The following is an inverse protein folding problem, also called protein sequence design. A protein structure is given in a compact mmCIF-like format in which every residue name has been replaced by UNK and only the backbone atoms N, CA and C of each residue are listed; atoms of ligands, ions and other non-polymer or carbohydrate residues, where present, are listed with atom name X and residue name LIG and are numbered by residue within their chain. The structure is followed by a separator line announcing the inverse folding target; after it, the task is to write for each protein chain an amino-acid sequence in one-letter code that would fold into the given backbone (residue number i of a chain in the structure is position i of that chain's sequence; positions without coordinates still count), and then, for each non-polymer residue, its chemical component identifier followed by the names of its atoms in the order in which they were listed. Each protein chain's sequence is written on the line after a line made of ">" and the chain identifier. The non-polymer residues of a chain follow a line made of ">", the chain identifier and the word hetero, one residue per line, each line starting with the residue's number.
data_IF_307821774278
#
_entry.id   IF_307821774278
#
_cell.length_a   1.000
_cell.length_b   1.000
_cell.length_c   1.000
_cell.angle_alpha   90.00
_cell.angle_beta   90.00
_cell.angle_gamma   90.00
#
_symmetry.space_group_name_H-M   'P 1'
#
loop_
_entity.id
_entity.type
_entity.pdbx_description
1 polymer ?
#
# COMPACT_ATOMS: atom_id res chain seq x y z
N UNK A 1 11.65 -53.71 -35.29
CA UNK A 1 10.74 -52.56 -35.26
C UNK A 1 9.59 -52.27 -34.03
N UNK A 2 9.42 -53.64 -33.56
CA UNK A 2 8.34 -53.41 -32.74
C UNK A 2 8.41 -52.44 -31.08
N UNK A 3 10.25 -52.63 -30.53
CA UNK A 3 10.97 -52.29 -29.59
C UNK A 3 11.13 -50.75 -29.67
N UNK A 4 11.58 -50.25 -31.07
CA UNK A 4 11.81 -48.99 -31.52
C UNK A 4 10.57 -47.94 -31.16
N UNK A 5 9.59 -48.38 -31.40
CA UNK A 5 8.22 -47.82 -31.91
C UNK A 5 7.43 -47.55 -30.55
N UNK A 6 7.33 -48.53 -29.74
CA UNK A 6 6.71 -48.81 -28.11
C UNK A 6 7.74 -47.81 -27.65
N UNK A 7 8.99 -47.16 -27.69
CA UNK A 7 9.93 -46.48 -26.87
C UNK A 7 9.29 -45.00 -27.16
N UNK A 8 8.97 -44.46 -28.39
CA UNK A 8 8.71 -43.42 -29.30
C UNK A 8 7.11 -43.31 -28.87
N UNK A 9 6.19 -44.02 -28.64
CA UNK A 9 5.00 -44.38 -28.12
C UNK A 9 4.65 -43.66 -26.64
N UNK A 10 5.98 -43.87 -25.61
CA UNK A 10 5.66 -44.21 -24.94
C UNK A 10 6.75 -42.51 -24.21
N UNK A 11 7.68 -42.26 -24.84
CA UNK A 11 8.40 -40.97 -24.82
C UNK A 11 7.36 -40.21 -24.91
N UNK A 12 6.43 -39.91 -26.01
CA UNK A 12 5.19 -39.02 -26.70
C UNK A 12 3.94 -39.01 -25.52
N UNK A 13 4.09 -40.47 -25.24
CA UNK A 13 2.92 -40.65 -23.81
C UNK A 13 3.37 -39.49 -22.80
N UNK A 14 4.65 -40.02 -22.31
CA UNK A 14 5.47 -39.48 -21.12
C UNK A 14 5.83 -37.90 -21.37
N UNK A 15 5.69 -36.93 -22.43
CA UNK A 15 5.75 -35.80 -22.84
C UNK A 15 4.53 -35.08 -22.74
N UNK A 16 3.07 -35.71 -23.15
CA UNK A 16 1.69 -34.99 -23.31
C UNK A 16 1.59 -34.87 -21.59
N UNK A 17 1.55 -36.22 -20.59
CA UNK A 17 1.37 -36.49 -19.32
C UNK A 17 2.13 -35.12 -18.72
N UNK A 18 3.76 -34.76 -18.82
CA UNK A 18 4.30 -33.51 -18.00
C UNK A 18 3.88 -32.33 -18.59
N UNK A 19 3.61 -32.00 -19.91
CA UNK A 19 2.91 -31.27 -20.85
C UNK A 19 1.50 -30.51 -19.94
N UNK A 20 0.66 -31.27 -20.15
CA UNK A 20 -0.64 -31.46 -18.87
C UNK A 20 -0.47 -31.71 -17.52
N UNK A 21 0.55 -31.67 -16.67
CA UNK A 21 1.40 -31.82 -15.24
C UNK A 21 1.59 -30.78 -15.17
N UNK A 22 2.17 -29.99 -15.91
CA UNK A 22 2.61 -28.40 -16.34
C UNK A 22 1.67 -27.95 -15.72
N UNK A 23 0.74 -27.94 -17.58
CA UNK A 23 -0.33 -26.66 -17.58
C UNK A 23 -1.63 -26.95 -16.46
N UNK A 24 -1.70 -28.26 -15.19
CA UNK A 24 -2.54 -28.30 -14.43
C UNK A 24 -1.88 -27.13 -12.60
N UNK A 25 -0.55 -27.71 -12.99
CA UNK A 25 0.48 -26.55 -12.30
C UNK A 25 0.75 -25.38 -12.10
N UNK A 26 0.67 -24.77 -13.51
CA UNK A 26 0.55 -23.34 -13.95
C UNK A 26 -0.53 -22.88 -13.58
N UNK A 27 -1.82 -23.69 -13.93
CA UNK A 27 -3.54 -23.12 -12.93
C UNK A 27 -3.76 -23.31 -11.88
N UNK A 28 -3.18 -24.24 -11.44
CA UNK A 28 -3.05 -24.48 -10.39
C UNK A 28 -2.40 -23.44 -8.82
N UNK A 29 -1.08 -22.42 -9.43
CA UNK A 29 -0.30 -22.03 -8.65
C UNK A 29 -0.81 -20.50 -9.80
N UNK A 30 -1.47 -19.94 -10.64
CA UNK A 30 -1.87 -18.44 -11.09
C UNK A 30 -3.22 -18.32 -10.27
N UNK A 31 -3.90 -19.44 -9.20
CA UNK A 31 -5.43 -18.99 -9.00
C UNK A 31 -6.05 -18.47 -10.22
N UNK A 32 -7.50 -18.84 -10.24
CA UNK A 32 -8.32 -17.78 -11.03
C UNK A 32 -8.39 -16.84 -10.99
N UNK A 33 -8.00 -16.11 -12.11
CA UNK A 33 -8.14 -14.77 -12.11
C UNK A 33 -9.70 -14.62 -12.10
N UNK A 34 -10.26 -13.52 -11.46
CA UNK A 34 -11.25 -13.16 -11.01
C UNK A 34 -11.67 -12.52 -11.73
N UNK A 35 -10.98 -11.08 -11.89
CA UNK A 35 -10.78 -9.92 -13.08
C UNK A 35 -9.73 -9.57 -13.20
N UNK A 36 -9.26 -10.09 -14.75
CA UNK A 36 -8.46 -9.61 -15.97
C UNK A 36 -8.10 -8.00 -16.49
N UNK A 37 -7.47 -7.10 -15.92
CA UNK A 37 -7.24 -6.04 -17.10
C UNK A 37 -7.58 -5.93 -18.37
N UNK A 38 -8.50 -4.99 -19.03
CA UNK A 38 -9.09 -4.78 -19.93
C UNK A 38 -8.02 -4.02 -20.64
N UNK A 39 -7.94 -4.31 -22.49
CA UNK A 39 -7.32 -3.96 -23.35
C UNK A 39 -7.27 -2.54 -23.54
N UNK A 40 -6.81 -1.50 -22.27
CA UNK A 40 -6.67 -0.18 -22.35
C UNK A 40 -5.79 0.02 -21.06
N UNK A 41 -4.83 1.57 -21.13
CA UNK A 41 -4.31 2.66 -20.59
C UNK A 41 -4.89 2.76 -19.04
N UNK A 42 -3.97 2.01 -18.15
CA UNK A 42 -3.83 2.06 -16.60
C UNK A 42 -4.87 3.94 -16.67
N UNK A 43 -4.25 4.83 -17.25
CA UNK A 43 -5.11 5.72 -16.76
C UNK A 43 -6.53 5.94 -17.26
N UNK A 44 -6.89 5.67 -18.51
CA UNK A 44 -8.07 6.11 -18.64
C UNK A 44 -8.77 4.48 -17.93
N UNK A 45 -8.76 3.51 -17.86
CA UNK A 45 -9.18 2.63 -17.09
C UNK A 45 -9.90 3.59 -15.43
N UNK A 46 -8.48 3.84 -14.92
CA UNK A 46 -8.56 4.81 -13.48
C UNK A 46 -9.93 5.88 -13.77
N UNK A 47 -9.67 6.94 -14.88
CA UNK A 47 -10.72 8.06 -15.02
C UNK A 47 -12.28 7.24 -15.74
N UNK A 48 -12.54 5.73 -16.04
CA UNK A 48 -13.36 5.39 -16.31
C UNK A 48 -14.13 4.71 -15.56
N UNK A 49 -13.14 4.82 -14.24
CA UNK A 49 -13.73 4.48 -12.67
C UNK A 49 -13.76 5.52 -11.62
N UNK A 50 -13.70 6.56 -12.19
CA UNK A 50 -13.16 7.70 -11.39
C UNK A 50 -14.37 8.43 -10.20
N UNK A 51 -15.90 7.97 -10.25
CA UNK A 51 -16.58 8.20 -9.24
C UNK A 51 -16.85 6.91 -8.44
N UNK A 52 -16.81 7.87 -7.30
CA UNK A 52 -17.26 7.09 -5.75
C UNK A 52 -19.03 7.45 -5.75
N UNK A 53 -19.94 6.65 -4.69
CA UNK A 53 -21.29 6.80 -4.74
C UNK A 53 -21.07 6.74 -3.23
N UNK A 54 -22.09 7.45 -2.36
CA UNK A 54 -22.52 7.13 -0.88
C UNK A 54 -23.17 5.88 -1.07
N UNK A 55 -23.65 5.08 -0.39
CA UNK A 55 -23.44 3.51 -0.55
C UNK A 55 -24.42 3.19 1.16
N UNK A 56 -25.63 2.76 0.95
CA UNK A 56 -26.39 2.14 2.04
C UNK A 56 -25.59 0.92 2.98
N UNK A 57 -23.90 0.51 2.79
CA UNK A 57 -23.61 -0.20 3.33
C UNK A 57 -23.33 -0.12 5.06
N UNK A 58 -23.86 -0.71 5.85
CA UNK A 58 -24.15 -0.39 7.30
C UNK A 58 -22.54 -0.48 7.83
N UNK A 59 -22.55 0.78 8.39
CA UNK A 59 -21.02 1.29 9.09
C UNK A 59 -20.75 0.14 9.87
N UNK A 60 -20.18 -1.49 10.32
CA UNK A 60 -19.80 -2.40 10.79
C UNK A 60 -19.33 -1.77 12.14
N UNK A 61 -17.97 -1.14 11.92
CA UNK A 61 -16.94 -1.05 12.50
C UNK A 61 -16.46 0.91 12.15
N UNK A 62 -16.42 1.77 13.34
CA UNK A 62 -15.77 2.86 13.28
C UNK A 62 -13.92 2.46 13.16
N UNK A 63 -13.63 3.43 12.59
CA UNK A 63 -11.95 3.43 12.81
C UNK A 63 -11.37 3.54 14.26
N UNK A 64 -10.73 2.73 14.26
CA UNK A 64 -10.07 2.64 15.59
C UNK A 64 -8.35 2.84 16.20
N UNK A 65 -8.30 3.81 16.68
CA UNK A 65 -6.26 4.77 17.17
C UNK A 65 -6.44 4.29 18.18
N UNK A 66 -5.03 3.65 18.62
CA UNK A 66 -4.40 3.19 19.72
C UNK A 66 -3.34 4.33 19.91
N UNK A 67 -3.08 5.40 19.95
CA UNK A 67 -2.43 6.93 19.72
C UNK A 67 -1.22 6.39 21.86
N UNK A 68 0.10 7.36 21.25
CA UNK A 68 0.49 8.09 22.18
C UNK A 68 1.04 6.50 23.30
N UNK A 69 1.29 5.11 22.07
CA UNK A 69 2.29 4.31 22.79
C UNK A 69 3.57 4.46 23.25
N UNK A 70 4.06 3.65 24.22
CA UNK A 70 5.45 3.87 24.67
C UNK A 70 6.30 3.60 23.39
N UNK A 71 7.63 4.12 23.13
CA UNK A 71 8.27 3.21 22.15
C UNK A 71 9.06 2.03 22.42
N UNK A 72 8.95 0.96 21.90
CA UNK A 72 9.98 -0.17 22.01
C UNK A 72 10.89 -0.05 22.33
N UNK A 73 11.90 -0.89 23.34
CA UNK A 73 13.63 -1.01 23.17
C UNK A 73 13.92 -0.57 22.08
N UNK A 74 14.11 -1.10 20.59
CA UNK A 74 14.53 -1.72 19.58
C UNK A 74 14.76 -0.28 19.26
N UNK A 75 13.92 0.57 19.29
CA UNK A 75 13.95 1.88 18.77
C UNK A 75 15.19 2.93 19.09
N UNK A 76 15.73 2.48 20.31
CA UNK A 76 16.69 2.73 20.60
C UNK A 76 18.09 2.95 19.83
N UNK A 77 17.83 1.51 19.28
CA UNK A 77 19.32 1.48 17.94
C UNK A 77 19.59 2.31 16.85
N UNK A 78 18.10 3.15 16.72
CA UNK A 78 18.37 3.65 15.76
C UNK A 78 17.93 5.35 15.84
N UNK A 79 18.49 5.72 17.24
CA UNK A 79 18.34 7.27 17.78
C UNK A 79 16.98 7.73 17.61
N UNK A 80 15.50 6.96 17.35
CA UNK A 80 14.46 7.44 17.55
C UNK A 80 13.90 8.66 18.78
N UNK A 81 14.35 8.74 19.60
CA UNK A 81 14.27 9.84 20.37
C UNK A 81 14.70 11.45 19.94
N UNK A 82 15.61 11.14 18.81
CA UNK A 82 16.34 12.68 18.32
C UNK A 82 15.58 12.83 17.39
N UNK A 83 14.66 12.31 16.29
CA UNK A 83 14.02 12.01 15.54
C UNK A 83 12.66 12.98 16.48
N UNK A 84 12.60 12.70 17.80
CA UNK A 84 10.96 13.37 18.21
C UNK A 84 10.99 14.74 18.28
N UNK A 85 12.42 15.03 18.61
CA UNK A 85 12.99 16.10 18.66
C UNK A 85 12.83 17.71 17.81
N UNK A 86 11.57 17.94 17.36
CA UNK A 86 10.96 18.87 16.40
C UNK A 86 10.61 20.33 17.12
N UNK A 87 10.65 21.00 16.53
CA UNK A 87 10.36 22.91 16.50
C UNK A 87 8.68 22.14 17.24
N UNK A 88 8.81 22.53 18.85
CA UNK A 88 7.47 22.77 19.22
C UNK A 88 6.47 23.57 19.12
N UNK A 89 7.09 24.98 18.13
CA UNK A 89 5.93 25.83 17.35
C UNK A 89 5.37 25.56 16.28
N UNK A 90 5.75 23.82 15.67
CA UNK A 90 5.59 23.85 14.39
C UNK A 90 5.21 22.33 14.78
N UNK A 91 3.38 22.25 15.04
CA UNK A 91 3.06 20.86 15.49
C UNK A 91 3.47 19.27 14.01
N UNK A 92 3.28 20.26 12.64
CA UNK A 92 3.16 19.73 11.78
C UNK A 92 4.93 18.43 11.38
N UNK A 93 6.10 18.98 11.84
CA UNK A 93 7.06 18.89 11.92
C UNK A 93 7.28 17.19 12.55
N UNK A 94 6.95 16.91 13.23
CA UNK A 94 6.93 15.06 13.63
C UNK A 94 6.42 14.72 12.89
N UNK A 95 5.89 14.56 12.25
CA UNK A 95 5.30 14.13 10.30
C UNK A 95 6.42 13.71 10.02
N UNK A 96 6.85 15.05 9.60
CA UNK A 96 8.24 14.44 8.68
C UNK A 96 9.16 13.98 8.69
N UNK A 97 9.64 14.10 10.19
CA UNK A 97 10.83 13.82 10.87
C UNK A 97 10.70 12.02 11.31
N UNK A 98 9.49 11.79 11.30
CA UNK A 98 9.64 10.24 11.20
C UNK A 98 9.15 10.19 9.64
N UNK A 99 8.99 10.45 8.47
CA UNK A 99 9.03 9.70 7.26
C UNK A 99 11.15 10.12 7.27
N UNK A 100 11.35 10.92 8.03
CA UNK A 100 13.07 11.16 7.63
C UNK A 100 13.68 9.96 8.41
N UNK A 101 12.78 9.67 9.52
CA UNK A 101 13.56 8.35 10.39
C UNK A 101 13.38 7.21 9.77
N UNK A 102 12.14 6.85 8.83
CA UNK A 102 11.97 5.45 8.07
C UNK A 102 12.76 5.54 6.90
N UNK A 103 12.74 6.12 6.11
CA UNK A 103 13.72 6.73 5.07
C UNK A 103 15.32 6.50 5.64
N UNK A 104 15.78 6.81 6.32
CA UNK A 104 17.38 7.05 6.70
C UNK A 104 17.39 5.86 7.66
N UNK A 105 16.50 4.76 7.92
CA UNK A 105 17.31 3.70 8.87
C UNK A 105 16.47 2.32 7.71
N UNK A 106 15.84 2.89 6.99
CA UNK A 106 15.10 0.91 6.41
C UNK A 106 15.45 1.68 4.70
N UNK A 107 15.21 0.60 4.15
CA UNK A 107 15.31 0.80 2.63
C UNK A 107 14.16 -0.42 1.95
N UNK A 108 13.38 0.33 0.79
CA UNK A 108 12.90 -0.32 -0.32
C UNK A 108 13.32 -1.51 -0.96
N UNK A 109 12.62 -2.67 -1.05
CA UNK A 109 13.40 -3.88 -1.99
C UNK A 109 11.98 -4.72 -1.99
N UNK A 110 11.37 -4.76 -3.57
CA UNK A 110 10.44 -5.25 -4.01
C UNK A 110 9.95 -6.45 -3.53
N UNK A 111 11.33 -7.44 -4.03
CA UNK A 111 11.31 -9.23 -3.12
C UNK A 111 11.36 -8.82 -1.87
N UNK A 112 11.30 -8.22 -0.75
CA UNK A 112 11.26 -8.52 0.71
C UNK A 112 9.70 -8.93 1.44
N UNK A 113 9.76 -9.95 1.92
CA UNK A 113 9.00 -10.45 2.79
C UNK A 113 8.77 -9.68 4.06
N UNK A 114 7.19 -8.66 4.44
CA UNK A 114 7.22 -8.23 5.19
C UNK A 114 6.89 -9.65 6.45
N UNK A 115 7.85 -9.71 7.73
CA UNK A 115 7.62 -10.56 8.46
C UNK A 115 6.96 -9.84 9.17
N UNK A 116 6.43 -10.57 10.61
CA UNK A 116 6.04 -9.73 11.75
C UNK A 116 4.55 -9.19 11.54
N UNK A 117 3.54 -9.22 12.71
CA UNK A 117 2.49 -7.73 12.13
C UNK A 117 2.67 -7.24 13.60
N UNK A 118 3.66 -6.64 14.41
CA UNK A 118 3.71 -5.55 15.07
C UNK A 118 5.21 -4.92 14.51
N UNK A 119 5.21 -3.75 14.78
CA UNK A 119 6.21 -2.80 14.60
C UNK A 119 7.99 -3.29 15.14
N UNK A 120 8.26 -4.20 16.32
CA UNK A 120 9.13 -4.62 16.53
C UNK A 120 8.91 -5.94 15.73
N UNK A 121 8.41 -6.54 15.38
CA UNK A 121 8.37 -7.72 14.21
C UNK A 121 8.85 -7.43 13.24
N UNK A 122 8.67 -6.18 12.60
CA UNK A 122 8.99 -5.81 11.30
C UNK A 122 10.10 -5.29 11.09
N UNK A 123 10.76 -4.54 12.37
CA UNK A 123 11.92 -4.02 11.65
C UNK A 123 13.02 -5.05 12.49
N UNK A 124 12.69 -6.38 13.19
CA UNK A 124 13.36 -7.63 13.41
C UNK A 124 13.46 -7.82 11.88
N UNK A 125 12.60 -8.12 11.51
CA UNK A 125 12.10 -9.02 10.12
C UNK A 125 13.59 -7.65 8.75
N UNK A 126 13.10 -6.59 9.07
CA UNK A 126 14.24 -5.67 8.46
C UNK A 126 15.76 -5.76 8.77
N UNK A 127 16.12 -5.95 9.82
CA UNK A 127 17.41 -6.23 10.23
C UNK A 127 17.96 -7.98 9.75
N UNK A 128 16.66 -8.46 9.65
CA UNK A 128 17.38 -9.58 9.17
C UNK A 128 18.18 -9.57 7.62
N UNK A 129 17.15 -8.54 6.89
CA UNK A 129 17.51 -8.90 5.56
C UNK A 129 18.09 -7.15 5.24
N UNK A 130 19.44 -7.19 6.07
CA UNK A 130 19.66 -6.14 5.51
C UNK A 130 19.24 -4.39 6.12
N UNK A 131 18.50 -4.25 6.28
CA UNK A 131 17.40 -3.30 6.92
C UNK A 131 16.37 -3.07 5.31
N UNK A 132 16.50 -3.90 4.89
CA UNK A 132 15.28 -3.99 3.42
C UNK A 132 13.89 -4.51 3.80
N UNK A 133 12.94 -3.53 3.20
CA UNK A 133 11.32 -4.60 3.58
C UNK A 133 10.76 -4.06 2.12
N UNK A 134 9.54 -4.28 1.93
CA UNK A 134 8.61 -3.86 0.68
C UNK A 134 8.14 -2.37 1.22
N UNK A 135 7.35 -1.89 0.29
CA UNK A 135 6.58 -0.95 0.56
C UNK A 135 5.23 -0.98 1.59
N UNK A 136 4.68 -2.36 2.31
CA UNK A 136 3.88 -2.66 3.23
C UNK A 136 4.71 -2.15 4.19
N UNK A 137 6.05 -2.89 4.36
CA UNK A 137 6.60 -2.89 5.65
C UNK A 137 7.38 -1.22 6.43
N UNK A 138 7.47 -0.64 5.36
CA UNK A 138 7.74 0.80 5.23
C UNK A 138 6.84 1.49 5.75
N UNK A 139 5.17 1.24 5.58
CA UNK A 139 4.24 2.15 5.63
C UNK A 139 4.10 1.43 7.17
N UNK A 140 4.03 0.46 7.19
CA UNK A 140 3.50 -0.35 8.64
C UNK A 140 4.51 0.33 9.83
N UNK A 141 6.03 0.28 9.72
CA UNK A 141 6.54 1.61 10.51
C UNK A 141 6.11 2.27 10.81
N UNK A 142 5.86 3.41 9.07
CA UNK A 142 5.80 4.63 9.18
C UNK A 142 4.35 5.39 10.40
N UNK A 143 3.10 4.51 9.99
CA UNK A 143 2.15 4.97 10.68
C UNK A 143 2.15 4.36 12.14
N UNK A 144 3.11 3.73 12.43
CA UNK A 144 3.19 3.03 14.09
C UNK A 144 3.78 4.31 14.64
N UNK A 145 5.26 4.81 14.39
CA UNK A 145 5.73 5.99 14.76
C UNK A 145 4.97 7.08 14.42
N UNK A 146 3.95 7.30 13.53
CA UNK A 146 3.03 8.69 13.81
C UNK A 146 1.73 8.49 15.30
N UNK A 147 1.56 7.31 15.25
CA UNK A 147 0.53 7.16 16.22
C UNK A 147 1.32 6.74 17.18
N UNK A 148 2.19 6.54 17.90
CA UNK A 148 3.47 6.28 18.95
C UNK A 148 3.71 8.31 19.50
N UNK A 149 3.64 8.71 18.60
CA UNK A 149 3.69 10.38 18.94
C UNK A 149 2.47 10.92 19.24
N UNK A 150 1.45 10.29 19.18
CA UNK A 150 -0.54 10.91 19.00
C UNK A 150 -0.73 11.32 18.00
N UNK A 151 -0.05 11.05 16.68
CA UNK A 151 -1.08 11.33 15.19
C UNK A 151 -1.55 10.33 14.52
N UNK A 152 -2.55 10.77 14.22
CA UNK A 152 -3.57 10.21 13.62
C UNK A 152 -3.51 9.21 12.11
N UNK A 153 -2.73 8.40 11.98
CA UNK A 153 -2.54 7.82 11.04
C UNK A 153 -2.48 6.19 10.57
N UNK A 154 -2.63 6.07 9.26
CA UNK A 154 -2.77 4.24 8.81
C UNK A 154 -2.34 4.15 8.37
N UNK A 155 -1.74 3.26 7.15
CA UNK A 155 -1.18 2.30 5.99
C UNK A 155 -2.81 2.17 5.18
N UNK A 156 -2.18 2.65 3.79
CA UNK A 156 -3.46 2.52 3.00
C UNK A 156 -2.78 1.34 1.80
N UNK A 157 -3.35 0.69 1.52
CA UNK A 157 -3.10 -0.36 0.42
C UNK A 157 -3.86 0.46 -0.88
N UNK A 158 -2.89 0.77 -1.98
CA UNK A 158 -3.43 1.36 -2.89
C UNK A 158 -3.33 -0.03 -4.15
N UNK A 159 -4.54 -0.49 -4.18
CA UNK A 159 -4.62 -1.31 -4.84
C UNK A 159 -4.95 -1.57 -6.75
N UNK A 160 -4.62 -2.13 -7.50
CA UNK A 160 -5.22 -1.81 -9.04
C UNK A 160 -6.62 -2.63 -9.26
N UNK A 161 -6.60 -2.65 -10.72
CA UNK A 161 -8.02 -2.98 -11.35
C UNK A 161 -7.94 -4.63 -10.65
N UNK A 162 -7.14 -5.62 -11.19
CA UNK A 162 -7.30 -7.01 -11.27
C UNK A 162 -7.46 -7.54 -9.94
N UNK A 163 -7.80 -8.61 -10.39
CA UNK A 163 -8.30 -9.66 -8.83
C UNK A 163 -7.97 -10.77 -8.87
N UNK A 164 -6.92 -11.39 -8.79
CA UNK A 164 -5.89 -11.22 -7.74
C UNK A 164 -5.14 -10.33 -8.50
N UNK A 165 -3.85 -9.69 -7.73
CA UNK A 165 -2.93 -8.64 -8.01
C UNK A 165 -1.72 -8.58 -7.84
N UNK A 166 -0.61 -8.79 -8.62
CA UNK A 166 0.43 -9.32 -8.37
C UNK A 166 1.38 -8.16 -8.11
N UNK A 167 1.24 -7.10 -7.85
CA UNK A 167 1.60 -6.00 -7.57
C UNK A 167 0.41 -4.75 -7.11
N UNK A 168 0.92 -4.11 -6.00
CA UNK A 168 0.29 -2.74 -5.20
C UNK A 168 1.23 -2.20 -4.95
N UNK A 169 0.93 -0.40 -4.42
CA UNK A 169 1.56 0.08 -3.12
C UNK A 169 0.94 0.28 -2.29
N UNK A 170 1.41 0.70 -1.14
CA UNK A 170 1.31 0.97 0.45
C UNK A 170 1.74 2.33 0.92
N UNK A 171 1.27 3.06 0.97
CA UNK A 171 1.38 4.52 1.82
C UNK A 171 0.61 4.63 2.72
N UNK A 172 0.79 6.10 3.41
CA UNK A 172 0.49 6.25 4.86
C UNK A 172 -0.48 7.55 5.26
N UNK A 173 -1.53 7.33 5.20
CA UNK A 173 -2.37 8.21 5.25
C UNK A 173 -2.75 8.83 6.94
N UNK A 174 -2.09 10.27 6.89
CA UNK A 174 -1.87 10.94 8.16
C UNK A 174 -2.92 12.30 8.23
N UNK A 175 -3.40 12.52 9.73
CA UNK A 175 -4.06 13.73 9.67
C UNK A 175 -3.03 14.65 10.63
N UNK A 176 -2.54 15.51 10.16
CA UNK A 176 -1.70 16.58 10.86
C UNK A 176 -2.44 16.94 11.96
N UNK A 177 -1.13 17.71 12.41
CA UNK A 177 -1.50 18.32 14.11
C UNK A 177 -2.09 19.52 13.91
N UNK A 178 -1.81 20.32 12.95
CA UNK A 178 -2.36 21.23 12.19
C UNK A 178 -3.96 21.42 11.34
N UNK A 179 -4.35 19.56 11.19
CA UNK A 179 -5.82 19.67 10.83
C UNK A 179 -6.51 19.12 9.78
N UNK A 180 -4.54 19.94 8.69
CA UNK A 180 -5.01 19.22 7.08
C UNK A 180 -4.52 17.57 7.13
N UNK A 181 -4.83 16.93 6.08
CA UNK A 181 -4.80 15.33 5.57
C UNK A 181 -3.92 15.68 4.41
N UNK A 182 -2.73 14.71 4.87
CA UNK A 182 -1.66 14.36 3.88
C UNK A 182 -1.50 13.07 3.61
N UNK A 183 -0.72 12.84 2.62
CA UNK A 183 -0.42 11.05 2.02
C UNK A 183 0.92 11.09 2.16
N UNK A 184 1.20 10.01 3.12
CA UNK A 184 3.11 10.51 2.98
C UNK A 184 3.94 8.80 2.66
N UNK A 185 4.72 8.99 1.64
CA UNK A 185 5.02 7.42 0.64
C UNK A 185 6.30 7.32 1.06
N UNK A 186 7.11 6.46 2.50
CA UNK A 186 7.81 6.08 2.82
C UNK A 186 9.24 5.25 1.86
N UNK A 187 8.64 4.87 0.66
CA UNK A 187 9.15 4.25 -0.56
C UNK A 187 9.94 5.12 -1.46
N UNK A 188 9.68 6.25 -1.16
CA UNK A 188 10.28 7.40 -2.11
C UNK A 188 10.75 8.49 -1.05
N UNK A 189 10.44 8.49 -0.23
CA UNK A 189 10.67 10.21 1.10
C UNK A 189 9.49 10.68 0.86
N UNK A 190 8.25 10.81 0.72
CA UNK A 190 7.78 11.59 -0.50
C UNK A 190 6.38 11.99 0.11
N UNK A 191 6.34 13.37 -0.17
CA UNK A 191 4.63 13.75 -0.28
C UNK A 191 4.16 15.02 -1.20
N UNK A 192 2.98 15.19 -1.23
CA UNK A 192 2.77 16.37 -2.15
C UNK A 192 2.47 17.22 -1.74
N UNK A 193 2.27 18.99 -2.30
CA UNK A 193 1.80 19.73 -1.88
C UNK A 193 1.12 20.08 -3.42
N UNK A 194 0.22 20.94 -3.64
CA UNK A 194 -0.75 21.62 -4.68
C UNK A 194 0.27 23.06 -4.71
N UNK A 195 -0.38 23.13 -5.78
CA UNK A 195 0.44 24.63 -6.42
C UNK A 195 -0.16 26.03 -5.39
N UNK A 196 -0.34 25.73 -4.16
CA UNK A 196 -0.63 26.98 -3.22
C UNK A 196 0.37 26.47 -2.18
N UNK A 197 0.91 25.51 -2.09
CA UNK A 197 1.74 24.74 -1.20
C UNK A 197 1.09 23.68 0.04
N UNK A 198 -0.21 23.72 -0.02
CA UNK A 198 -1.04 22.89 0.67
C UNK A 198 -0.33 20.96 0.88
N UNK A 199 -0.93 20.34 2.06
CA UNK A 199 -0.38 19.12 2.08
C UNK A 199 -1.46 18.34 1.17
N UNK A 200 -0.84 17.71 -0.09
CA UNK A 200 -2.01 16.72 -0.48
C UNK A 200 -2.29 15.29 0.23
N UNK A 201 -3.72 15.49 0.24
CA UNK A 201 -4.07 13.90 0.82
C UNK A 201 -4.04 12.91 -0.64
N UNK A 202 -3.96 11.33 -0.14
CA UNK A 202 -4.42 10.61 -0.93
C UNK A 202 -5.48 10.32 -1.73
N UNK A 203 -6.91 11.17 -1.31
CA UNK A 203 -7.97 11.28 -2.26
C UNK A 203 -7.88 12.07 -3.04
N UNK A 204 -7.24 13.33 -2.31
CA UNK A 204 -6.71 14.44 -4.02
C UNK A 204 -5.70 13.80 -4.61
N UNK A 205 -4.32 13.54 -4.45
CA UNK A 205 -3.52 12.86 -5.40
C UNK A 205 -4.05 11.92 -6.56
N UNK A 206 -5.26 11.14 -6.20
CA UNK A 206 -5.89 10.67 -7.10
C UNK A 206 -6.72 11.26 -7.97
N UNK A 207 -7.17 12.47 -7.67
CA UNK A 207 -7.99 13.09 -8.34
C UNK A 207 -7.32 14.12 -9.67
N UNK A 208 -6.30 14.55 -8.90
CA UNK A 208 -5.16 15.44 -9.29
C UNK A 208 -4.66 14.27 -10.79
N UNK A 209 -4.55 13.09 -10.31
CA UNK A 209 -3.81 12.21 -11.21
C UNK A 209 -4.98 12.01 -12.35
N UNK A 210 -6.05 11.68 -12.15
CA UNK A 210 -7.44 11.84 -13.21
C UNK A 210 -7.44 12.83 -13.90
N UNK A 211 -7.60 13.63 -13.07
CA UNK A 211 -7.32 15.43 -13.98
C UNK A 211 -6.64 15.85 -15.22
N UNK A 212 -4.63 14.60 -15.14
CA UNK A 212 -4.04 15.12 -15.76
C UNK A 212 -3.12 16.42 -14.99
N UNK A 213 -3.32 16.46 -13.48
CA UNK A 213 -2.82 17.87 -12.56
C UNK A 213 -1.61 18.09 -12.24
N UNK A 214 -0.80 18.69 -12.63
CA UNK A 214 0.74 18.52 -11.85
C UNK A 214 0.66 18.57 -10.11
N UNK A 215 1.66 18.73 -9.38
CA UNK A 215 1.87 18.28 -8.04
C UNK A 215 3.42 18.04 -7.57
N UNK A 216 3.52 18.73 -6.62
CA UNK A 216 4.88 19.72 -6.09
C UNK A 216 5.04 18.26 -4.79
N UNK A 217 6.39 17.81 -5.51
CA UNK A 217 6.48 16.83 -4.97
C UNK A 217 7.86 17.04 -3.82
N UNK A 218 7.68 16.90 -2.63
CA UNK A 218 8.76 17.77 -1.63
C UNK A 218 10.18 17.83 -1.96
N UNK A 219 11.24 18.75 -1.47
CA UNK A 219 12.89 18.83 -1.89
C UNK A 219 13.34 17.25 -1.88
N UNK A 220 13.33 16.49 -0.44
CA UNK A 220 13.82 15.59 -0.36
C UNK A 220 13.33 14.10 -1.07
N UNK A 221 12.62 14.26 -1.54
CA UNK A 221 12.04 12.93 -2.21
C UNK A 221 13.15 12.14 -3.18
N UNK A 222 13.10 11.22 -2.75
CA UNK A 222 14.31 9.97 -3.49
C UNK A 222 13.45 8.59 -3.19
N UNK A 223 14.24 7.53 -3.86
CA UNK A 223 14.12 6.26 -3.76
C UNK A 223 15.36 6.04 -3.22
N UNK A 224 15.41 5.16 -2.00
CA UNK A 224 17.04 4.76 -1.14
C UNK A 224 17.93 5.61 -1.78
N UNK A 225 17.41 7.16 -2.02
CA UNK A 225 18.59 8.29 -1.75
C UNK A 225 19.04 8.23 -3.45
N UNK A 226 18.56 7.86 -4.64
CA UNK A 226 18.49 7.76 -6.31
C UNK A 226 17.28 9.08 -6.53
N UNK A 227 17.46 9.68 -7.25
CA UNK A 227 16.76 10.95 -7.60
C UNK A 227 14.76 10.33 -7.96
N UNK A 228 13.95 11.48 -7.26
CA UNK A 228 12.74 10.69 -7.44
C UNK A 228 12.46 11.06 -9.25
N UNK A 229 11.92 9.90 -9.63
CA UNK A 229 11.01 10.27 -11.47
C UNK A 229 9.85 9.95 -10.93
N UNK A 230 9.00 11.42 -11.06
CA UNK A 230 8.00 11.95 -10.89
C UNK A 230 6.67 10.93 -12.04
N UNK A 231 7.01 11.26 -13.42
CA UNK A 231 6.58 10.45 -14.46
C UNK A 231 6.33 9.10 -14.13
N UNK A 232 7.40 8.62 -13.75
CA UNK A 232 7.05 6.94 -13.36
C UNK A 232 5.86 6.70 -12.16
N UNK A 233 6.20 7.75 -11.34
CA UNK A 233 5.65 7.56 -9.90
C UNK A 233 3.74 7.62 -10.44
N UNK A 234 3.75 8.64 -11.48
CA UNK A 234 2.34 9.07 -11.34
C UNK A 234 1.86 8.05 -12.33
N UNK A 235 2.50 7.47 -13.55
CA UNK A 235 2.38 6.24 -14.09
C UNK A 235 1.82 5.19 -13.33
N UNK A 236 3.14 4.78 -12.13
CA UNK A 236 2.61 3.57 -11.34
C UNK A 236 1.60 3.84 -10.17
N UNK A 237 1.49 5.04 -9.99
CA UNK A 237 0.20 5.15 -8.38
C UNK A 237 -1.09 5.57 -9.58
N UNK A 238 -1.14 5.68 -11.48
CA UNK A 238 -2.59 5.73 -12.20
C UNK A 238 -3.02 4.28 -12.09
N UNK A 239 -2.16 3.21 -12.19
CA UNK A 239 -2.48 1.64 -11.63
C UNK A 239 -2.74 1.59 -10.12
N UNK A 240 -2.29 1.95 -9.44
CA UNK A 240 -2.83 1.35 -7.93
C UNK A 240 -4.15 2.58 -7.04
N UNK A 241 -4.50 3.60 -7.71
CA UNK A 241 -5.08 4.60 -7.25
C UNK A 241 -7.10 4.49 -7.64
N UNK A 242 -6.96 2.90 -8.18
CA UNK A 242 -8.41 2.65 -7.71
C UNK A 242 -8.98 1.94 -7.25
N UNK A 243 -8.84 1.58 -6.00
CA UNK A 243 -9.27 0.98 -5.11
C UNK A 243 -8.53 0.88 -3.54
N UNK A 244 -8.83 1.35 -2.59
CA UNK A 244 -8.15 1.62 -1.27
C UNK A 244 -8.57 0.82 -0.30
N UNK A 245 -7.41 -0.04 0.34
CA UNK A 245 -8.35 -1.27 1.17
C UNK A 245 -7.05 -0.33 2.73
N UNK A 246 -8.10 -0.46 3.78
CA UNK A 246 -7.26 -0.18 4.95
C UNK A 246 -8.17 -1.38 6.39
N UNK A 247 -7.10 -0.73 7.42
CA UNK A 247 -7.78 -1.84 8.84
C UNK A 247 -8.41 -1.23 9.36
N UNK A 248 -9.62 -1.34 10.05
CA UNK A 248 -10.17 -0.83 10.97
C UNK A 248 -10.02 -0.59 11.81
N UNK A 249 -9.22 -1.24 12.96
CA UNK A 249 -7.97 -0.75 13.84
C UNK A 249 -6.57 -0.43 13.44
N UNK A 250 -6.06 0.22 14.43
CA UNK A 250 -4.91 1.08 13.55
C UNK A 250 -3.91 0.64 15.35
N UNK A 251 -3.61 -0.48 16.01
CA UNK A 251 -3.23 -0.69 17.15
C UNK A 251 -1.79 -1.54 17.03
N UNK A 252 -0.72 -1.59 16.14
CA UNK A 252 0.78 -2.32 16.51
C UNK A 252 0.50 -3.62 15.34
N UNK A 253 -0.57 -4.16 15.46
CA UNK A 253 -0.96 -5.20 14.65
C UNK A 253 -1.53 -5.22 13.17
N UNK A 254 -1.22 -5.93 12.38
CA UNK A 254 -1.70 -6.02 11.13
C UNK A 254 -2.89 -7.15 10.82
N UNK A 255 -4.14 -6.54 11.48
CA UNK A 255 -5.36 -7.13 11.51
C UNK A 255 -5.99 -7.80 9.77
N UNK A 256 -5.81 -8.90 9.13
CA UNK A 256 -6.45 -9.12 7.85
C UNK A 256 -7.99 -9.48 8.19
N UNK A 257 -8.16 -9.32 9.52
CA UNK A 257 -9.73 -10.41 9.43
C UNK A 257 -10.83 -8.95 9.89
N UNK A 258 -10.40 -7.75 10.01
CA UNK A 258 -11.22 -6.33 9.89
C UNK A 258 -10.34 -5.35 9.24
N UNK A 259 -11.16 -5.39 7.95
CA UNK A 259 -10.73 -4.59 6.47
C UNK A 259 -11.85 -3.75 5.75
N UNK A 260 -11.73 -2.74 5.39
CA UNK A 260 -12.24 -1.96 4.29
C UNK A 260 -11.42 -1.43 3.43
N UNK A 261 -12.64 -1.57 1.96
CA UNK A 261 -12.32 -1.40 1.02
C UNK A 261 -12.98 -0.69 -0.44
N UNK A 262 -12.43 0.91 -0.37
CA UNK A 262 -13.37 1.52 -0.80
C UNK A 262 -13.18 1.55 -2.45
N UNK A 263 -14.30 0.87 -3.35
CA UNK A 263 -14.34 0.66 -4.23
C UNK A 263 -14.75 1.86 -5.27
N UNK A 264 -14.26 2.22 -6.65
CA UNK A 264 -14.96 2.99 -7.36
C UNK A 264 -16.58 2.34 -7.37
N UNK A 265 -17.48 3.29 -8.60
CA UNK A 265 -19.16 3.15 -8.33
C UNK A 265 -18.82 2.29 -10.07
N UNK A 266 -19.80 1.18 -9.98
CA UNK A 266 -19.97 0.33 -10.95
C UNK A 266 -18.73 -0.47 -10.92
N UNK A 267 -18.11 -0.72 -9.79
CA UNK A 267 -17.11 -1.98 -10.16
C UNK A 267 -17.43 -2.67 -9.24
N UNK A 268 -17.51 -3.94 -9.66
CA UNK A 268 -17.91 -5.33 -9.45
C UNK A 268 -17.37 -6.62 -8.29
N UNK A 269 -17.14 -7.00 -7.28
CA UNK A 269 -16.54 -7.31 -6.20
C UNK A 269 -17.19 -8.87 -6.11
N UNK A 270 -17.96 -9.70 -7.40
CA UNK A 270 -18.17 -10.86 -7.17
C UNK A 270 -17.24 -11.81 -7.23
N UNK A 271 -17.06 -12.35 -6.34
CA UNK A 271 -16.21 -13.69 -6.28
C UNK A 271 -15.07 -13.45 -5.57
N UNK A 272 -15.25 -11.99 -4.93
CA UNK A 272 -13.76 -11.69 -3.98
C UNK A 272 -13.78 -11.69 -2.52
N UNK A 273 -12.98 -11.44 -1.60
CA UNK A 273 -12.75 -12.37 -0.30
C UNK A 273 -14.19 -11.39 0.41
N UNK A 274 -14.78 -12.55 1.33
CA UNK A 274 -16.34 -11.65 1.94
C UNK A 274 -15.92 -11.01 3.48
N UNK A 275 -14.39 -11.75 4.16
CA UNK A 275 -13.78 -11.06 5.05
C UNK A 275 -13.69 -9.50 5.01
N UNK A 276 -13.15 -8.81 3.70
CA UNK A 276 -13.17 -7.77 3.54
C UNK A 276 -14.44 -6.61 3.23
N UNK A 277 -14.90 -5.43 4.44
CA UNK A 277 -16.05 -4.99 4.10
C UNK A 277 -15.58 -3.75 2.74
N UNK A 278 -16.44 -3.98 1.55
CA UNK A 278 -16.26 -3.50 0.25
C UNK A 278 -17.35 -1.90 0.58
N UNK A 279 -16.83 -0.95 0.32
CA UNK A 279 -17.74 0.29 0.24
C UNK A 279 -17.58 1.20 -0.87
N UNK A 280 -18.75 1.78 -1.31
CA UNK A 280 -18.17 3.16 -2.30
C UNK A 280 -18.56 4.49 -1.70
N UNK A 281 -18.54 4.38 -0.71
CA UNK A 281 -18.81 5.83 0.22
C UNK A 281 -17.43 6.30 0.65
N UNK A 282 -16.97 7.48 -0.29
CA UNK A 282 -15.58 7.88 0.30
C UNK A 282 -15.78 8.81 1.79
N UNK A 283 -16.92 9.38 1.77
CA UNK A 283 -17.27 9.68 3.18
C UNK A 283 -16.73 8.40 4.75
N UNK A 284 -17.21 7.10 4.51
CA UNK A 284 -17.04 6.30 5.57
C UNK A 284 -16.11 5.68 5.26
N UNK A 285 -14.99 5.47 3.92
CA UNK A 285 -13.91 4.60 4.19
C UNK A 285 -12.26 6.17 4.57
N UNK A 286 -12.86 6.85 4.28
CA UNK A 286 -11.94 8.26 4.77
C UNK A 286 -11.86 9.13 5.97
N UNK A 287 -13.24 8.63 6.51
CA UNK A 287 -13.37 9.33 8.28
C UNK A 287 -12.45 8.32 9.34
N UNK A 288 -11.93 9.26 9.90
CA UNK A 288 -10.35 8.42 10.90
C UNK A 288 -11.36 8.90 12.29
N UNK A 289 -12.27 9.52 12.45
CA UNK A 289 -12.75 9.81 13.73
C UNK A 289 -12.50 11.53 13.63
#
# INVERSE_FOLDING_TARGET
>A
MELVLRIIIAGVVGFWITLGCVRIFYRYRSGKTIRAVPYEERIDLLRRYSEYKEDNVSRKHPPEFVLGRSAPKILQKYNYSDYCKTDPENGDAIVFSMLDFVCDNFRHYSHAVTGGTSLEGVIKSCEKHEHKTNCRGLSLILAELLRMNGIKARHITCKPYEEPFQDCHVVVDCLLPSGSRIMLDPTYRLYFTDDNGDPVSLQQLREEIIAGRDLHANKNASYNGSDFDYDYYIEYMSKNVLRFNANYRSDNTDHFNSQIELIPKGYSTEGYPKNVQYTTSPDYFWDIG
#
